data_IF_112255711043
#
_entry.id   IF_112255711043
#
_cell.length_a   1.000
_cell.length_b   1.000
_cell.length_c   1.000
_cell.angle_alpha   90.00
_cell.angle_beta   90.00
_cell.angle_gamma   90.00
#
_symmetry.space_group_name_H-M   'P 1'
#
loop_
_entity.id
_entity.type
_entity.pdbx_description
1 polymer ?
#
# COMPACT_ATOMS: atom_id res chain seq x y z
N UNK A 1 0.58 9.62 15.10
CA UNK A 1 0.11 8.99 13.47
C UNK A 1 -1.13 8.65 13.87
N UNK A 2 -1.32 7.76 14.66
CA UNK A 2 -3.00 7.20 14.82
C UNK A 2 -4.11 7.89 15.30
N UNK A 3 -3.70 8.81 16.22
CA UNK A 3 -4.91 10.36 16.42
C UNK A 3 -5.51 10.69 15.02
N UNK A 4 -4.57 11.54 14.59
CA UNK A 4 -4.72 12.05 13.34
C UNK A 4 -5.27 10.78 12.25
N UNK A 5 -5.03 9.64 12.15
CA UNK A 5 -5.44 8.81 11.06
C UNK A 5 -7.11 8.38 11.65
N UNK A 6 -7.66 8.70 12.99
CA UNK A 6 -8.50 8.74 13.02
C UNK A 6 -9.69 9.88 12.84
N UNK A 7 -9.18 10.63 12.93
CA UNK A 7 -9.58 11.90 12.85
C UNK A 7 -9.81 12.19 11.37
N UNK A 8 -8.77 11.77 10.61
CA UNK A 8 -9.17 11.45 9.13
C UNK A 8 -10.02 10.81 8.65
N UNK A 9 -10.29 9.40 9.20
CA UNK A 9 -11.41 8.37 8.67
C UNK A 9 -12.64 9.00 9.57
N UNK A 10 -12.74 9.52 10.43
CA UNK A 10 -13.90 10.25 10.48
C UNK A 10 -14.59 11.06 10.05
N UNK A 11 -13.30 12.10 9.14
CA UNK A 11 -14.26 13.06 8.04
C UNK A 11 -14.37 12.29 6.84
N UNK A 12 -13.57 11.19 6.53
CA UNK A 12 -13.53 10.45 5.75
C UNK A 12 -15.29 9.80 5.37
N UNK A 13 -15.54 8.77 6.16
CA UNK A 13 -16.40 8.50 6.47
C UNK A 13 -18.10 9.29 6.74
N UNK A 14 -17.71 10.09 7.54
CA UNK A 14 -19.06 11.18 7.71
C UNK A 14 -19.14 12.63 7.00
N UNK A 15 -18.61 12.95 6.15
CA UNK A 15 -18.35 14.31 5.51
C UNK A 15 -19.94 14.51 4.84
N UNK A 16 -20.34 13.37 4.37
CA UNK A 16 -21.76 13.88 3.72
C UNK A 16 -22.63 14.41 4.69
N UNK A 17 -22.28 14.12 5.99
CA UNK A 17 -23.47 14.30 6.94
C UNK A 17 -23.60 15.84 7.08
N UNK A 18 -22.15 16.55 6.39
CA UNK A 18 -22.29 18.25 6.55
C UNK A 18 -21.75 18.83 7.82
N UNK A 19 -21.54 17.86 8.88
CA UNK A 19 -21.21 18.62 10.43
C UNK A 19 -19.68 17.82 10.63
N UNK A 20 -18.83 17.54 9.84
CA UNK A 20 -17.84 16.95 10.32
C UNK A 20 -17.28 18.22 9.94
N UNK A 21 -15.77 18.93 10.78
CA UNK A 21 -15.19 20.14 10.14
C UNK A 21 -14.02 19.21 9.30
N UNK A 22 -13.96 20.38 7.96
CA UNK A 22 -12.85 19.78 6.91
C UNK A 22 -11.00 19.90 7.56
N UNK A 23 -11.15 20.99 9.30
CA UNK A 23 -9.80 20.50 9.49
C UNK A 23 -9.29 19.19 9.85
N UNK A 24 -10.23 18.39 10.24
CA UNK A 24 -10.08 16.60 10.79
C UNK A 24 -9.33 15.89 9.61
N UNK A 25 -9.52 15.82 8.38
CA UNK A 25 -9.23 15.89 7.11
C UNK A 25 -7.88 16.42 6.60
N UNK A 26 -7.96 17.87 7.45
CA UNK A 26 -6.44 18.88 6.67
C UNK A 26 -4.81 18.14 7.87
N UNK A 27 -5.67 17.80 8.80
CA UNK A 27 -4.43 17.27 10.21
C UNK A 27 -4.86 15.50 10.09
N UNK A 28 -5.52 15.39 9.27
CA UNK A 28 -5.19 13.99 8.69
C UNK A 28 -4.32 13.45 8.02
N UNK A 29 -4.29 14.50 6.51
CA UNK A 29 -2.86 14.21 5.45
C UNK A 29 -1.60 14.29 6.26
N UNK A 30 -1.54 14.60 7.75
CA UNK A 30 0.05 14.07 8.43
C UNK A 30 0.13 13.07 8.92
N UNK A 31 -1.21 12.13 8.86
CA UNK A 31 -0.89 10.87 8.90
C UNK A 31 -0.47 9.84 8.41
N UNK A 32 -0.08 10.11 7.33
CA UNK A 32 0.63 8.87 5.76
C UNK A 32 1.78 9.32 6.26
N UNK A 33 2.76 10.38 6.12
CA UNK A 33 3.97 10.62 5.90
C UNK A 33 4.72 10.41 7.65
N UNK A 34 3.63 10.59 9.23
CA UNK A 34 4.56 10.20 9.97
C UNK A 34 4.50 8.54 9.92
N UNK A 35 3.26 7.02 9.11
CA UNK A 35 3.26 5.90 9.18
C UNK A 35 4.34 5.69 8.47
N UNK A 36 4.75 6.49 6.95
CA UNK A 36 5.81 6.19 6.06
C UNK A 36 6.90 6.46 7.30
N UNK A 37 7.34 7.70 8.06
CA UNK A 37 8.66 7.38 8.69
C UNK A 37 8.90 6.79 9.79
N UNK A 38 7.57 6.11 10.59
CA UNK A 38 7.67 5.30 11.39
C UNK A 38 8.04 4.09 11.26
N UNK A 39 7.22 3.71 9.67
CA UNK A 39 7.52 2.15 9.10
C UNK A 39 9.12 1.86 8.42
N UNK A 40 9.62 3.22 7.97
CA UNK A 40 10.86 3.36 7.48
C UNK A 40 12.15 3.13 8.45
N UNK A 41 11.83 3.73 9.78
CA UNK A 41 12.40 3.48 11.09
C UNK A 41 12.34 2.09 11.78
N UNK A 42 10.88 1.72 11.82
CA UNK A 42 10.81 0.37 12.16
C UNK A 42 11.78 -0.63 11.30
N UNK A 43 11.45 -0.53 9.74
CA UNK A 43 12.15 -1.46 8.93
C UNK A 43 13.19 -1.50 8.91
N UNK A 44 14.14 -0.39 8.94
CA UNK A 44 15.62 -0.15 9.38
C UNK A 44 16.11 -0.65 10.27
N UNK A 45 15.49 -0.57 12.03
CA UNK A 45 16.24 -1.52 12.71
C UNK A 45 15.31 -2.64 13.60
N UNK A 46 14.63 -3.11 12.77
CA UNK A 46 13.75 -4.73 12.87
C UNK A 46 14.87 -5.23 12.64
N UNK A 47 15.14 -6.28 14.02
CA UNK A 47 15.82 -7.65 14.18
C UNK A 47 15.56 -8.69 12.75
N UNK A 48 14.29 -8.90 12.83
CA UNK A 48 13.40 -9.61 11.73
C UNK A 48 12.76 -9.56 10.22
N UNK A 49 13.31 -8.70 9.60
CA UNK A 49 12.93 -8.34 8.77
C UNK A 49 11.91 -8.63 8.00
N UNK A 50 11.82 -10.14 7.70
CA UNK A 50 10.81 -10.73 7.24
C UNK A 50 9.45 -10.85 8.18
N UNK A 51 9.68 -11.55 9.20
CA UNK A 51 8.57 -11.01 10.57
C UNK A 51 7.97 -9.50 10.44
N UNK A 52 8.85 -8.34 10.15
CA UNK A 52 7.96 -7.51 10.59
C UNK A 52 7.19 -7.00 8.63
N UNK A 53 7.85 -7.37 7.81
CA UNK A 53 6.87 -7.39 6.09
C UNK A 53 5.82 -8.05 6.19
N UNK A 54 6.08 -9.58 7.07
CA UNK A 54 5.11 -10.93 7.01
C UNK A 54 3.94 -9.98 7.83
N UNK A 55 4.10 -9.42 8.92
CA UNK A 55 3.04 -8.56 9.82
C UNK A 55 2.19 -7.61 8.78
N UNK A 56 2.64 -6.56 8.58
CA UNK A 56 2.49 -5.63 7.68
C UNK A 56 1.75 -6.08 6.48
N UNK A 57 2.41 -7.44 5.75
CA UNK A 57 1.55 -7.74 4.95
C UNK A 57 0.31 -8.58 4.95
N UNK A 58 0.09 -9.06 6.25
CA UNK A 58 -0.95 -10.14 6.54
C UNK A 58 -2.07 -9.13 6.94
N UNK A 59 -1.52 -8.00 8.04
CA UNK A 59 -2.81 -6.70 7.99
C UNK A 59 -3.39 -6.20 6.93
N UNK A 60 -2.43 -5.72 6.25
CA UNK A 60 -2.80 -5.58 4.63
C UNK A 60 -3.93 -6.27 3.74
N UNK A 61 -3.01 -7.55 3.70
CA UNK A 61 -4.01 -8.41 3.15
C UNK A 61 -5.38 -9.19 4.13
N UNK A 62 -5.45 -8.69 5.21
CA UNK A 62 -6.87 -8.91 5.91
C UNK A 62 -8.10 -7.72 5.86
N UNK A 63 -7.22 -6.34 5.78
CA UNK A 63 -8.08 -5.25 5.26
C UNK A 63 -8.21 -5.48 3.90
N UNK A 64 -7.50 -5.39 3.14
CA UNK A 64 -8.20 -5.49 1.64
C UNK A 64 -8.94 -6.60 1.18
N UNK A 65 -9.05 -7.91 1.83
CA UNK A 65 -9.63 -8.77 1.67
C UNK A 65 -11.27 -8.46 2.44
N UNK A 66 -11.55 -7.79 3.42
CA UNK A 66 -12.82 -7.62 3.85
C UNK A 66 -12.99 -6.04 2.98
N UNK A 67 -12.19 -5.57 2.67
CA UNK A 67 -12.64 -4.38 2.06
C UNK A 67 -13.15 -5.24 0.21
N UNK A 68 -12.61 -6.03 -0.39
CA UNK A 68 -13.48 -6.51 -1.25
C UNK A 68 -14.34 -7.18 -1.19
N UNK A 69 -14.45 -7.97 0.03
CA UNK A 69 -15.92 -8.83 0.30
C UNK A 69 -17.25 -7.62 0.74
N UNK A 70 -16.87 -6.61 0.73
CA UNK A 70 -17.62 -5.54 1.66
C UNK A 70 -17.87 -4.83 0.19
N UNK A 71 -17.42 -4.47 -1.00
CA UNK A 71 -17.44 -4.18 -2.30
C UNK A 71 -18.10 -5.21 -3.01
N UNK A 72 -17.70 -6.12 -3.03
CA UNK A 72 -18.31 -7.30 -3.99
C UNK A 72 -19.73 -7.75 -3.41
N UNK A 73 -20.41 -7.49 -1.64
CA UNK A 73 -21.13 -8.15 -1.45
C UNK A 73 -22.36 -6.59 -1.57
N UNK A 74 -22.06 -5.68 -1.91
CA UNK A 74 -22.51 -4.06 -2.01
C UNK A 74 -23.14 -3.97 -0.69
N UNK A 75 -22.34 -4.47 0.50
CA UNK A 75 -22.88 -4.14 1.69
C UNK A 75 -22.67 -2.35 2.25
N UNK A 76 -21.61 -1.72 1.90
CA UNK A 76 -21.97 -0.47 1.86
C UNK A 76 -21.58 0.77 0.88
N UNK A 77 -22.31 0.50 -0.28
CA UNK A 77 -22.81 1.24 -1.04
C UNK A 77 -23.78 2.30 -0.68
N UNK A 78 -23.04 3.74 -0.27
CA UNK A 78 -24.30 4.50 -0.34
C UNK A 78 -24.92 5.11 -1.35
N UNK A 79 -25.61 5.89 -1.44
CA UNK A 79 -26.27 6.10 -2.74
C UNK A 79 -25.83 7.17 -3.66
N UNK A 80 -24.54 8.02 -2.93
CA UNK A 80 -23.59 8.80 -3.88
C UNK A 80 -22.36 7.70 -4.66
N UNK A 81 -22.61 6.65 -3.96
CA UNK A 81 -21.57 5.88 -4.72
C UNK A 81 -20.38 5.53 -4.30
N UNK A 82 -20.13 6.24 -2.91
CA UNK A 82 -19.09 5.96 -1.78
C UNK A 82 -18.61 4.70 -1.61
N UNK A 83 -17.79 4.22 -1.76
CA UNK A 83 -17.50 2.92 -0.98
C UNK A 83 -15.90 3.20 -0.28
N UNK A 84 -15.61 3.12 0.67
CA UNK A 84 -14.39 2.99 1.83
C UNK A 84 -12.96 2.20 1.28
N UNK A 85 -12.12 2.59 1.05
CA UNK A 85 -10.64 2.16 0.30
C UNK A 85 -9.84 2.91 1.22
N UNK A 86 -8.67 1.96 1.94
CA UNK A 86 -7.60 2.22 2.27
C UNK A 86 -6.64 1.07 2.39
N UNK A 87 -5.65 1.43 1.25
CA UNK A 87 -4.94 0.66 0.83
C UNK A 87 -3.21 0.66 1.40
N UNK A 88 -2.95 1.45 2.12
CA UNK A 88 -1.82 2.34 2.82
C UNK A 88 -1.01 1.07 3.40
N UNK A 89 -1.04 -0.02 3.84
CA UNK A 89 -0.53 -0.79 4.65
C UNK A 89 -0.01 -1.49 3.36
N UNK A 90 -0.84 -1.78 2.06
CA UNK A 90 0.25 -2.17 1.06
C UNK A 90 1.03 -1.92 0.42
N UNK A 91 0.68 -0.41 0.11
CA UNK A 91 1.89 0.34 -0.35
C UNK A 91 2.81 0.56 0.81
N UNK A 92 2.82 0.17 1.90
CA UNK A 92 3.84 -0.12 2.95
C UNK A 92 4.67 -1.55 2.38
N UNK A 93 3.52 -2.69 2.12
CA UNK A 93 4.42 -3.29 1.67
C UNK A 93 5.29 -3.44 0.83
N UNK A 94 4.82 -2.97 -0.51
CA UNK A 94 5.51 -2.89 -1.62
C UNK A 94 7.02 -2.08 -1.45
N UNK A 95 6.82 -0.72 -0.35
CA UNK A 95 7.85 0.05 0.03
C UNK A 95 8.80 -1.63 0.55
N UNK A 96 8.36 -1.55 1.15
CA UNK A 96 9.55 -2.58 2.04
C UNK A 96 10.25 -3.59 1.25
N UNK A 97 9.52 -4.42 0.08
CA UNK A 97 10.31 -5.31 -0.73
C UNK A 97 11.29 -4.36 -1.82
N UNK A 98 10.69 -3.22 -1.77
CA UNK A 98 12.08 -1.92 -2.45
C UNK A 98 13.33 -1.49 -1.60
N UNK A 99 12.85 -1.25 -0.32
CA UNK A 99 14.27 -1.11 0.62
C UNK A 99 15.02 -2.54 0.89
N UNK A 100 14.14 -3.44 0.74
CA UNK A 100 15.02 -4.42 1.03
C UNK A 100 15.97 -4.65 -0.24
N UNK A 101 15.46 -4.64 -1.59
CA UNK A 101 16.15 -4.79 -2.76
C UNK A 101 17.04 -3.20 -2.88
N UNK A 102 16.85 -2.34 -2.01
CA UNK A 102 18.13 -1.17 -2.11
C UNK A 102 19.34 -1.58 -1.24
N UNK A 103 18.75 -2.33 0.02
CA UNK A 103 20.51 -2.82 0.66
C UNK A 103 20.78 -3.72 0.00
N UNK A 104 20.29 -4.88 -0.81
CA UNK A 104 20.93 -5.67 -1.63
C UNK A 104 22.06 -5.39 -2.64
N UNK A 105 21.10 -4.24 -3.22
CA UNK A 105 22.09 -3.65 -3.90
C UNK A 105 23.83 -2.89 -3.22
N UNK A 106 23.27 -2.35 -2.24
CA UNK A 106 24.29 -1.61 -1.63
C UNK A 106 25.28 -2.79 -1.04
N UNK A 107 24.79 -3.75 -0.47
CA UNK A 107 25.85 -4.93 -0.27
C UNK A 107 25.91 -6.11 -1.59
N UNK A 108 25.94 -5.22 -2.33
CA UNK A 108 26.61 -5.83 -4.14
C UNK A 108 25.67 -7.03 -4.21
N UNK A 109 24.94 -7.40 -3.79
CA UNK A 109 24.01 -8.69 -4.17
C UNK A 109 23.30 -8.20 -5.56
N UNK A 110 23.30 -7.44 -6.69
CA UNK A 110 22.76 -6.93 -7.83
C UNK A 110 21.78 -7.65 -8.23
N UNK A 111 21.71 -9.10 -8.74
CA UNK A 111 20.87 -9.91 -9.22
C UNK A 111 19.53 -9.53 -8.12
N UNK A 112 19.87 -10.19 -6.96
CA UNK A 112 18.66 -10.24 -5.92
C UNK A 112 17.93 -8.81 -5.58
N UNK A 113 19.07 -7.43 -5.52
CA UNK A 113 18.33 -6.27 -5.12
C UNK A 113 17.76 -5.87 -6.55
N UNK A 114 17.73 -6.01 -8.06
CA UNK A 114 17.25 -5.83 -8.97
C UNK A 114 15.95 -6.74 -8.97
N UNK A 115 16.02 -8.04 -9.03
CA UNK A 115 15.33 -8.80 -9.21
C UNK A 115 14.00 -8.33 -7.90
N UNK A 116 14.36 -8.02 -6.90
CA UNK A 116 13.42 -7.53 -6.54
C UNK A 116 12.70 -6.21 -6.64
N UNK A 117 13.23 -5.43 -6.90
CA UNK A 117 12.60 -3.94 -7.39
C UNK A 117 11.61 -4.25 -8.56
N UNK A 118 12.47 -4.98 -9.67
CA UNK A 118 11.89 -5.08 -10.67
C UNK A 118 10.38 -6.08 -10.69
N UNK A 119 10.35 -6.88 -9.65
CA UNK A 119 9.15 -7.92 -9.52
C UNK A 119 8.35 -6.88 -8.67
N UNK A 120 8.96 -6.12 -7.73
CA UNK A 120 6.93 -4.69 -7.92
C UNK A 120 6.97 -3.87 -9.16
N UNK A 121 7.94 -3.74 -9.72
CA UNK A 121 7.86 -2.66 -11.21
C UNK A 121 6.72 -3.65 -12.44
N UNK A 122 7.25 -4.26 -12.56
CA UNK A 122 6.95 -5.39 -13.52
C UNK A 122 5.84 -6.46 -13.63
N UNK A 123 5.48 -6.56 -12.57
CA UNK A 123 4.39 -7.02 -11.62
C UNK A 123 3.28 -6.71 -11.85
N UNK A 124 2.52 -5.36 -12.31
CA UNK A 124 1.18 -5.08 -13.26
C UNK A 124 1.08 -5.52 -14.34
N UNK A 125 2.65 -5.47 -14.92
CA UNK A 125 2.41 -5.21 -16.63
C UNK A 125 2.77 -7.34 -16.99
N UNK A 126 3.04 -7.58 -15.99
CA UNK A 126 2.29 -9.41 -16.13
C UNK A 126 1.04 -9.51 -16.09
N UNK A 127 0.26 -9.18 -15.39
CA UNK A 127 -1.26 -9.09 -15.18
C UNK A 127 -1.83 -8.72 -15.93
N UNK A 128 -2.10 -7.13 -16.60
CA UNK A 128 -2.18 -7.23 -17.77
C UNK A 128 -1.84 -7.73 -19.21
N UNK A 129 -0.61 -8.38 -19.19
CA UNK A 129 -0.04 -9.15 -20.55
C UNK A 129 -1.26 -10.83 -20.43
N UNK A 130 -1.31 -11.20 -18.89
CA UNK A 130 -1.85 -12.15 -18.48
C UNK A 130 -3.31 -12.01 -18.96
N UNK A 131 -4.26 -10.54 -18.57
CA UNK A 131 -5.38 -10.39 -19.20
C UNK A 131 -5.76 -10.12 -20.76
N UNK A 132 -5.17 -9.94 -21.17
CA UNK A 132 -4.68 -9.78 -22.97
C UNK A 132 -4.65 -11.27 -23.62
N UNK A 133 -3.86 -12.20 -23.01
CA UNK A 133 -3.36 -13.27 -23.49
C UNK A 133 -4.99 -14.01 -23.37
N UNK A 134 -5.76 -13.89 -22.42
CA UNK A 134 -6.56 -14.75 -21.45
C UNK A 134 -7.84 -13.57 -21.45
N UNK A 135 -8.38 -13.10 -22.26
CA UNK A 135 -9.76 -12.13 -22.57
C UNK A 135 -10.98 -12.66 -22.28
N UNK A 136 -11.24 -13.80 -22.27
CA UNK A 136 -12.21 -15.00 -21.82
C UNK A 136 -12.56 -14.55 -19.70
N UNK A 137 -11.02 -14.67 -19.29
CA UNK A 137 -10.99 -14.89 -17.68
C UNK A 137 -12.22 -13.27 -17.58
N UNK A 138 -12.05 -12.18 -18.72
CA UNK A 138 -13.01 -10.99 -17.87
C UNK A 138 -13.86 -11.18 -18.32
N UNK A 139 -14.78 -11.97 -19.14
CA UNK A 139 -16.24 -12.30 -19.36
C UNK A 139 -17.17 -13.64 -18.00
N UNK A 140 -15.77 -14.41 -17.65
CA UNK A 140 -15.79 -15.05 -16.51
C UNK A 140 -16.28 -14.44 -14.71
N UNK A 141 -17.30 -14.13 -14.01
CA UNK A 141 -17.50 -13.59 -12.86
C UNK A 141 -16.47 -13.73 -12.19
N UNK A 142 -16.51 -15.12 -11.83
CA UNK A 142 -15.64 -15.83 -10.76
C UNK A 142 -13.93 -15.75 -10.89
N UNK A 143 -13.94 -15.73 -11.86
CA UNK A 143 -12.54 -15.94 -12.92
C UNK A 143 -11.97 -14.45 -11.99
N UNK A 144 -12.46 -13.75 -13.18
CA UNK A 144 -12.11 -11.82 -12.78
C UNK A 144 -12.60 -11.18 -11.57
N UNK A 145 -13.59 -11.71 -10.53
CA UNK A 145 -13.43 -11.94 -9.05
C UNK A 145 -11.98 -12.34 -8.38
N UNK A 146 -11.54 -13.37 -8.53
CA UNK A 146 -10.29 -13.95 -8.21
C UNK A 146 -9.06 -13.06 -8.25
N UNK A 147 -8.73 -12.43 -10.12
CA UNK A 147 -8.31 -11.86 -10.12
C UNK A 147 -8.05 -10.53 -9.74
N UNK A 148 -9.10 -9.90 -9.59
CA UNK A 148 -9.44 -8.60 -8.59
C UNK A 148 -9.16 -8.90 -7.42
N UNK A 149 -9.23 -9.46 -6.83
CA UNK A 149 -8.84 -10.27 -5.38
C UNK A 149 -7.43 -10.43 -4.94
N UNK A 150 -6.30 -11.20 -6.57
CA UNK A 150 -5.38 -11.53 -6.05
C UNK A 150 -4.39 -9.79 -6.37
N UNK A 151 -5.06 -9.42 -7.38
CA UNK A 151 -4.14 -7.68 -7.35
C UNK A 151 -4.40 -6.77 -6.14
N UNK A 152 -5.68 -6.80 -5.69
CA UNK A 152 -6.15 -6.18 -4.28
C UNK A 152 -5.38 -6.48 -3.23
N UNK A 153 -5.35 -7.78 -2.83
CA UNK A 153 -5.17 -8.28 -1.62
C UNK A 153 -3.63 -8.89 -1.32
N UNK A 154 -3.72 -10.05 -1.57
CA UNK A 154 -2.16 -10.61 -1.49
C UNK A 154 -0.93 -10.37 -2.22
N UNK A 155 -1.49 -10.11 -3.53
CA UNK A 155 -0.44 -9.55 -3.86
C UNK A 155 -1.00 -7.87 -5.17
N UNK A 156 -0.40 -6.70 -4.14
CA UNK A 156 -0.64 -5.95 -3.79
C UNK A 156 0.13 -5.20 -5.54
N UNK A 157 -1.04 -4.47 -6.75
CA UNK A 157 0.32 -3.99 -7.21
C UNK A 157 0.00 -2.20 -6.92
N UNK A 158 1.35 -1.18 -7.68
CA UNK A 158 1.39 -0.48 -7.28
C UNK A 158 0.45 0.51 -7.96
N UNK A 159 -0.14 0.01 -9.06
CA UNK A 159 -1.09 0.77 -9.91
C UNK A 159 -2.60 0.91 -9.12
N UNK A 160 -2.76 -0.05 -8.45
CA UNK A 160 -4.00 -0.46 -8.48
C UNK A 160 -3.91 -0.06 -6.99
N UNK A 161 -3.23 0.05 -5.77
CA UNK A 161 -3.24 0.15 -4.39
C UNK A 161 -2.27 1.43 -3.77
N UNK A 162 -2.18 2.30 -4.81
CA UNK A 162 -1.63 3.65 -4.13
C UNK A 162 -2.81 4.57 -3.83
N UNK A 163 -2.51 4.86 -2.45
CA UNK A 163 -3.44 5.35 -2.07
C UNK A 163 -3.36 7.10 -1.96
N UNK A 164 -1.49 7.05 -1.47
CA UNK A 164 -0.76 8.39 -1.71
C UNK A 164 -0.33 8.70 -3.00
N UNK A 165 -0.69 8.19 -4.16
CA UNK A 165 0.19 8.27 -5.63
C UNK A 165 1.53 8.23 -5.33
N UNK A 166 2.04 8.46 -6.45
CA UNK A 166 3.72 8.08 -6.78
C UNK A 166 4.63 9.12 -5.89
N UNK A 167 3.87 10.19 -5.39
CA UNK A 167 4.60 11.30 -4.13
C UNK A 167 4.68 9.89 -3.13
N UNK A 168 3.82 9.18 -2.53
CA UNK A 168 3.82 8.20 -1.79
C UNK A 168 4.69 7.44 -1.84
N UNK A 169 4.64 6.93 -2.91
CA UNK A 169 6.31 5.51 -3.10
C UNK A 169 7.33 6.51 -2.87
N UNK A 170 7.29 7.49 -4.00
CA UNK A 170 8.71 7.94 -4.20
C UNK A 170 9.23 8.62 -2.95
N UNK A 171 8.75 9.41 -2.18
CA UNK A 171 9.13 9.85 -0.53
C UNK A 171 9.51 8.76 0.68
N UNK A 172 8.56 7.38 -0.01
CA UNK A 172 9.19 6.52 1.00
C UNK A 172 10.57 6.22 0.47
N UNK A 173 10.62 5.75 -0.50
CA UNK A 173 12.15 5.31 -1.01
C UNK A 173 13.33 6.37 -0.85
N UNK A 174 12.82 7.80 -1.44
CA UNK A 174 13.86 9.27 -0.60
C UNK A 174 14.28 8.71 0.73
N UNK A 175 13.52 8.62 1.68
CA UNK A 175 13.55 8.93 3.21
C UNK A 175 14.43 7.78 3.29
N UNK A 176 14.36 6.43 2.45
CA UNK A 176 15.14 4.97 3.13
C UNK A 176 16.05 5.12 2.74
N UNK A 177 16.39 5.73 1.23
CA UNK A 177 17.81 5.93 0.99
C UNK A 177 18.42 6.92 1.15
N UNK A 178 18.02 8.67 2.11
CA UNK A 178 19.19 9.17 2.44
C UNK A 178 18.78 9.12 4.11
N UNK A 179 18.55 7.74 4.48
CA UNK A 179 18.46 7.80 6.36
C UNK A 179 20.55 7.55 6.64
N UNK A 180 20.69 7.17 5.56
CA UNK A 180 22.17 7.24 6.17
C UNK A 180 23.30 8.45 6.24
N UNK A 181 22.70 9.77 5.73
CA UNK A 181 22.89 11.18 5.93
C UNK A 181 22.87 11.84 7.75
N UNK A 182 21.47 11.07 8.20
CA UNK A 182 20.95 11.41 9.55
C UNK A 182 21.88 10.78 10.40
N UNK A 183 22.72 9.77 10.41
CA UNK A 183 23.18 8.64 11.15
C UNK A 183 24.59 9.88 11.43
N UNK A 184 25.17 10.41 10.71
CA UNK A 184 26.32 11.22 10.89
C UNK A 184 26.55 12.54 11.38
N UNK A 185 25.57 12.95 12.02
CA UNK A 185 24.84 13.85 12.94
C UNK A 185 24.47 14.21 13.97
N UNK A 186 24.50 12.79 14.59
CA UNK A 186 24.56 12.57 16.03
C UNK A 186 25.99 12.13 16.52
#
# INVERSE_FOLDING_TARGET
ALVLMVLDHIHYFFEFTGCIPTVFSMLGRLSAPLFLFCTVEGFAHTHDRKRYVLRIWAIGTAMAALEFFMIYAGAFRRGDGFYPQNAIFQDLVLLCVIWQGIDWLREKKIAKGAAAIAAVLCWPYMVVVFLLLFPQVQDMPIASAVVAFLMTSPLPMWTAVTDGSWGFLLGGVLLYALRGHRQGQL
#
